data_IF_062248534218
#
_entry.id   IF_062248534218
#
_cell.length_a   1.000
_cell.length_b   1.000
_cell.length_c   1.000
_cell.angle_alpha   90.00
_cell.angle_beta   90.00
_cell.angle_gamma   90.00
#
_symmetry.space_group_name_H-M   'P 1'
#
loop_
_entity.id
_entity.type
_entity.pdbx_description
1 polymer ?
#
# COMPACT_ATOMS: atom_id res chain seq x y z
N UNK A 1 -3.91 -15.39 62.64
CA UNK A 1 -3.68 -15.60 61.06
C UNK A 1 -3.84 -14.31 60.61
N UNK A 2 -3.40 -13.11 61.10
CA UNK A 2 -2.57 -12.21 60.44
C UNK A 2 -2.62 -11.49 59.69
N UNK A 3 -2.30 -9.97 60.36
CA UNK A 3 -2.39 -9.17 59.61
C UNK A 3 -1.66 -8.33 57.82
N UNK A 4 -0.61 -9.31 58.15
CA UNK A 4 0.36 -9.73 56.76
C UNK A 4 -0.83 -10.27 55.56
N UNK A 5 -1.80 -11.11 55.70
CA UNK A 5 -2.47 -11.58 55.36
C UNK A 5 -3.56 -10.82 54.14
N UNK A 6 -4.28 -9.94 54.84
CA UNK A 6 -5.12 -8.84 54.45
C UNK A 6 -4.21 -7.81 53.49
N UNK A 7 -2.87 -7.47 53.59
CA UNK A 7 -2.04 -6.92 53.28
C UNK A 7 -1.63 -7.47 51.89
N UNK A 8 -1.47 -8.75 51.76
CA UNK A 8 -0.80 -9.58 50.57
C UNK A 8 -2.09 -9.30 49.51
N UNK A 9 -3.69 -9.45 49.72
CA UNK A 9 -4.84 -9.36 48.94
C UNK A 9 -5.05 -8.39 48.22
N UNK A 10 -4.63 -7.05 49.56
CA UNK A 10 -4.84 -6.05 48.68
C UNK A 10 -3.69 -5.20 47.53
N UNK A 11 -2.82 -5.52 47.95
CA UNK A 11 -1.66 -5.76 46.63
C UNK A 11 -1.76 -6.42 45.42
N UNK A 12 -2.57 -7.51 45.56
CA UNK A 12 -2.66 -8.19 44.16
C UNK A 12 -3.51 -7.79 43.24
N UNK A 13 -4.75 -6.98 44.40
CA UNK A 13 -5.92 -6.42 43.14
C UNK A 13 -5.66 -5.36 42.59
N UNK A 14 -4.65 -4.70 42.88
CA UNK A 14 -4.03 -3.58 42.47
C UNK A 14 -2.92 -3.30 41.14
N UNK A 15 -2.84 -4.86 41.24
CA UNK A 15 -1.62 -5.25 39.94
C UNK A 15 -2.34 -5.68 38.20
N UNK A 16 -3.62 -5.44 38.45
CA UNK A 16 -4.68 -5.80 37.48
C UNK A 16 -5.43 -4.93 36.66
N UNK A 17 -5.12 -3.68 37.18
CA UNK A 17 -5.07 -2.53 36.15
C UNK A 17 -4.08 -2.40 35.25
N UNK A 18 -3.54 -3.21 34.62
CA UNK A 18 -2.97 -3.74 33.29
C UNK A 18 -3.81 -2.84 32.45
N UNK A 19 -2.61 -1.78 31.83
CA UNK A 19 -3.35 -0.81 30.93
C UNK A 19 -3.97 -1.14 30.04
N UNK A 20 -5.36 -0.85 29.52
CA UNK A 20 -6.08 -1.21 28.18
C UNK A 20 -5.04 0.31 27.62
N UNK A 21 -4.12 0.32 27.54
CA UNK A 21 -2.97 0.98 26.44
C UNK A 21 -3.17 1.26 25.31
N UNK A 22 -4.51 1.04 24.37
CA UNK A 22 -4.31 1.32 22.87
C UNK A 22 -5.97 1.39 22.26
N UNK A 23 -7.01 2.18 22.58
CA UNK A 23 -8.31 2.33 22.33
C UNK A 23 -8.00 1.80 20.66
N UNK A 24 -8.96 1.33 19.66
CA UNK A 24 -8.88 1.29 18.38
C UNK A 24 -9.22 2.87 18.03
N UNK A 25 -8.20 3.65 17.22
CA UNK A 25 -8.49 5.27 17.14
C UNK A 25 -8.42 5.36 15.76
N UNK A 26 -8.76 4.39 15.18
CA UNK A 26 -9.60 4.23 13.41
C UNK A 26 -11.30 3.88 13.77
N UNK A 27 -12.10 4.14 13.12
CA UNK A 27 -13.11 4.31 12.51
C UNK A 27 -13.60 2.97 11.92
N UNK A 28 -12.75 2.22 11.78
CA UNK A 28 -12.62 0.75 11.25
C UNK A 28 -11.41 -0.03 11.46
N UNK A 29 -11.90 -1.55 11.27
CA UNK A 29 -10.54 -2.35 12.25
C UNK A 29 -9.24 -2.30 11.17
N UNK A 30 -9.14 -1.87 10.23
CA UNK A 30 -8.08 -1.86 9.40
C UNK A 30 -8.12 -1.02 7.99
N UNK A 31 -7.03 -0.34 8.07
CA UNK A 31 -7.02 0.07 6.39
C UNK A 31 -6.38 -0.72 5.68
N UNK A 32 -6.01 -0.93 4.10
CA UNK A 32 -5.54 -1.46 3.51
C UNK A 32 -4.43 -0.73 2.68
N UNK A 33 -3.14 -1.68 2.10
CA UNK A 33 -2.47 -1.35 1.18
C UNK A 33 -2.19 -1.82 0.02
N UNK A 34 -3.15 -1.28 -1.08
CA UNK A 34 -3.04 -2.02 -2.63
C UNK A 34 -1.86 -1.33 -3.31
N UNK A 35 -1.27 -2.29 -4.08
CA UNK A 35 -0.35 -2.14 -5.23
C UNK A 35 -0.70 -2.76 -6.90
N UNK A 36 -0.55 -1.80 -7.02
CA UNK A 36 -0.93 -1.91 -9.00
C UNK A 36 -0.06 -1.27 -9.96
N UNK A 37 0.24 -2.01 -11.01
CA UNK A 37 1.40 -1.41 -12.20
C UNK A 37 0.25 -1.17 -13.29
N UNK A 38 0.85 -0.19 -14.42
CA UNK A 38 0.22 0.13 -15.90
C UNK A 38 0.32 -1.40 -16.47
N UNK A 39 -0.63 -1.15 -17.28
CA UNK A 39 -1.01 -2.07 -18.29
C UNK A 39 0.12 -3.19 -18.88
N UNK A 40 0.24 -4.28 -18.64
CA UNK A 40 2.32 -4.90 -19.23
C UNK A 40 3.46 -4.66 -18.71
N UNK A 41 3.39 -3.37 -17.74
CA UNK A 41 4.25 -2.81 -16.58
C UNK A 41 4.68 -3.90 -15.75
N UNK A 42 4.62 -5.30 -15.57
CA UNK A 42 4.88 -5.83 -14.36
C UNK A 42 5.76 -5.34 -13.47
N UNK A 43 5.85 -5.86 -12.37
CA UNK A 43 6.66 -5.20 -11.40
C UNK A 43 5.96 -6.07 -10.48
N UNK A 44 7.58 -6.69 -9.59
CA UNK A 44 7.66 -7.49 -8.24
C UNK A 44 7.97 -6.65 -7.00
N UNK A 45 7.44 -6.72 -5.94
CA UNK A 45 6.94 -5.89 -4.78
C UNK A 45 7.97 -6.85 -3.77
N UNK A 46 9.12 -6.03 -3.64
CA UNK A 46 9.96 -7.36 -2.45
C UNK A 46 9.52 -6.61 -0.96
N UNK A 47 9.18 -5.59 -1.35
CA UNK A 47 8.25 -5.26 0.34
C UNK A 47 7.71 -3.39 -0.02
N UNK A 48 6.59 -3.49 0.92
CA UNK A 48 5.89 -2.38 1.22
C UNK A 48 5.72 -2.05 2.68
N UNK A 49 6.15 -1.36 3.52
CA UNK A 49 6.11 -1.23 4.76
C UNK A 49 5.61 0.05 5.01
N UNK A 50 4.97 0.12 5.99
CA UNK A 50 3.75 0.98 6.69
C UNK A 50 4.62 2.06 7.86
N UNK A 51 4.51 2.89 8.43
CA UNK A 51 4.66 3.60 9.15
C UNK A 51 3.14 4.57 9.57
N UNK A 52 3.63 4.47 10.77
CA UNK A 52 1.75 5.35 11.38
C UNK A 52 2.37 6.50 12.22
N UNK A 53 1.41 6.82 12.65
CA UNK A 53 1.73 8.58 13.61
C UNK A 53 2.12 8.02 14.71
N UNK A 54 2.55 6.71 15.31
CA UNK A 54 3.46 6.20 16.47
C UNK A 54 4.42 5.81 16.17
N UNK A 55 5.24 5.88 14.75
CA UNK A 55 6.50 5.57 14.54
C UNK A 55 6.33 4.19 14.45
N UNK A 56 5.64 3.35 14.57
CA UNK A 56 5.26 1.86 14.27
C UNK A 56 5.99 1.37 13.31
N UNK A 57 6.21 0.38 12.98
CA UNK A 57 6.64 0.18 11.84
C UNK A 57 6.07 -1.67 11.33
N UNK A 58 5.25 -1.22 10.40
CA UNK A 58 4.33 -2.44 9.80
C UNK A 58 4.87 -3.27 8.71
N UNK A 59 6.36 -3.91 8.33
CA UNK A 59 7.18 -4.42 7.78
C UNK A 59 6.17 -5.38 6.85
N UNK A 60 6.14 -5.28 5.34
CA UNK A 60 5.64 -6.07 4.81
C UNK A 60 3.90 -6.05 4.36
N UNK A 61 3.50 -5.05 4.91
CA UNK A 61 2.27 -4.00 5.16
C UNK A 61 1.91 -4.79 3.12
N UNK A 62 2.48 -4.91 2.65
CA UNK A 62 2.53 -5.49 1.33
C UNK A 62 3.57 -6.38 1.01
N UNK A 63 3.21 -7.10 -0.06
CA UNK A 63 4.54 -7.99 -0.56
C UNK A 63 4.15 -8.73 -2.19
N UNK A 64 5.11 -9.07 -3.28
CA UNK A 64 4.61 -10.04 -3.87
C UNK A 64 4.06 -9.12 -5.61
N UNK A 65 3.12 -9.80 -6.14
CA UNK A 65 2.52 -9.00 -7.47
C UNK A 65 1.71 -8.16 -6.82
N UNK A 66 1.68 -6.95 -7.71
CA UNK A 66 0.79 -6.19 -8.16
C UNK A 66 -0.57 -6.24 -8.27
N UNK A 67 -1.72 -5.87 -9.02
CA UNK A 67 -2.42 -5.90 -9.44
C UNK A 67 -2.02 -5.53 -10.88
N UNK A 68 -2.36 -5.84 -12.23
CA UNK A 68 -2.16 -5.75 -13.52
C UNK A 68 -2.89 -6.01 -14.43
N UNK A 69 -3.41 -5.21 -15.54
CA UNK A 69 -4.12 -6.19 -16.50
C UNK A 69 -2.88 -5.71 -17.39
N UNK A 70 -3.04 -7.09 -18.44
CA UNK A 70 -2.63 -7.58 -19.59
C UNK A 70 -3.60 -8.43 -20.39
N UNK A 71 -4.25 -7.66 -20.91
CA UNK A 71 -5.40 -8.27 -22.57
C UNK A 71 -4.88 -9.27 -23.12
N UNK A 72 -5.48 -9.99 -23.29
CA UNK A 72 -4.87 -10.59 -24.99
C UNK A 72 -5.08 -10.02 -26.08
N UNK A 73 -4.37 -9.99 -26.79
CA UNK A 73 -3.76 -9.83 -27.93
C UNK A 73 -3.37 -8.19 -28.22
N UNK A 74 -3.02 -7.90 -26.61
CA UNK A 74 -2.32 -6.41 -26.55
C UNK A 74 -2.87 -5.14 -26.74
N UNK A 75 -4.33 -5.27 -26.57
CA UNK A 75 -5.15 -4.39 -26.57
C UNK A 75 -5.36 -3.10 -25.32
N UNK A 76 -4.33 -3.27 -24.46
CA UNK A 76 -4.11 -2.75 -23.41
C UNK A 76 -3.56 -1.25 -23.95
N UNK A 77 -4.16 -0.08 -22.99
CA UNK A 77 -3.07 1.03 -22.65
C UNK A 77 -2.23 1.49 -21.45
N UNK A 78 -0.63 1.46 -21.62
CA UNK A 78 0.11 1.28 -20.37
C UNK A 78 -0.45 3.08 -20.19
N UNK A 79 -0.48 4.22 -20.77
CA UNK A 79 -0.18 5.18 -20.89
C UNK A 79 -0.77 6.39 -19.46
N UNK A 80 -0.32 6.72 -18.87
CA UNK A 80 -1.19 7.70 -18.18
C UNK A 80 -1.89 6.81 -16.62
N UNK A 81 -1.91 7.52 -15.99
CA UNK A 81 -3.03 7.03 -14.56
C UNK A 81 -4.62 6.71 -14.58
N UNK A 82 -5.36 5.75 -13.98
CA UNK A 82 -6.65 6.09 -14.41
C UNK A 82 -6.91 7.01 -13.02
N UNK A 83 -7.97 8.02 -13.72
CA UNK A 83 -8.72 9.00 -12.70
C UNK A 83 -9.35 8.14 -11.38
N UNK A 84 -9.79 6.65 -11.33
CA UNK A 84 -9.94 5.94 -10.59
C UNK A 84 -9.62 4.90 -10.46
N UNK A 85 -8.61 5.09 -9.68
CA UNK A 85 -7.62 3.18 -9.95
C UNK A 85 -8.71 2.32 -8.74
N UNK A 86 -8.46 0.90 -9.00
CA UNK A 86 -9.14 0.09 -8.65
C UNK A 86 -8.19 0.36 -6.85
N UNK A 87 -8.50 -0.91 -6.00
CA UNK A 87 -8.07 -0.69 -4.56
C UNK A 87 -6.90 -1.34 -4.66
N UNK A 88 -6.01 -2.02 -6.16
CA UNK A 88 -4.82 -3.19 -6.35
C UNK A 88 -4.98 -4.29 -5.76
N UNK A 89 -3.88 -5.07 -5.86
CA UNK A 89 -3.77 -6.12 -4.98
C UNK A 89 -2.64 -5.54 -4.34
N UNK A 90 -3.59 -6.24 -2.78
CA UNK A 90 -3.18 -6.00 -0.89
C UNK A 90 -3.65 -6.53 -0.16
N UNK A 91 -3.22 -6.24 0.80
CA UNK A 91 -3.88 -6.69 2.39
C UNK A 91 -3.82 -5.32 2.96
N UNK A 92 -4.52 -5.97 4.22
CA UNK A 92 -4.84 -5.02 5.25
C UNK A 92 -4.01 -5.26 6.49
N UNK A 93 -4.09 -3.94 6.67
CA UNK A 93 -3.19 -2.85 7.56
C UNK A 93 -3.52 -3.18 8.96
N UNK A 94 -3.60 -4.49 10.07
CA UNK A 94 -4.36 -4.63 11.23
C UNK A 94 -3.31 -3.77 12.19
N UNK A 95 -4.16 -3.31 13.35
CA UNK A 95 -3.40 -2.57 14.19
C UNK A 95 -2.42 -1.40 14.29
N UNK A 96 -2.55 -0.98 12.77
CA UNK A 96 -1.88 0.31 12.80
C UNK A 96 -3.08 1.27 13.02
N UNK A 97 -2.05 2.55 13.50
CA UNK A 97 -2.47 3.60 13.47
C UNK A 97 -2.98 4.14 11.94
N UNK A 98 -3.02 5.67 11.65
CA UNK A 98 -3.37 6.28 10.12
C UNK A 98 -1.73 6.16 9.91
N UNK A 99 -1.23 5.84 8.60
CA UNK A 99 -0.16 6.14 8.12
C UNK A 99 0.39 7.43 8.05
N UNK A 100 1.63 7.62 8.01
CA UNK A 100 2.45 8.46 7.70
C UNK A 100 3.54 8.36 6.90
N UNK A 101 3.74 7.43 6.82
CA UNK A 101 4.97 6.83 5.77
C UNK A 101 4.33 5.78 5.11
N UNK A 102 4.90 5.37 4.02
CA UNK A 102 5.00 3.86 3.25
C UNK A 102 6.75 4.33 2.67
N UNK A 103 7.01 3.03 2.76
CA UNK A 103 8.52 2.75 2.32
C UNK A 103 7.76 1.06 1.23
N UNK A 104 8.09 1.32 0.08
CA UNK A 104 8.02 0.72 -0.94
C UNK A 104 9.58 0.43 -2.30
N UNK A 105 9.60 -0.91 -2.13
CA UNK A 105 10.81 -1.33 -2.64
C UNK A 105 10.67 -2.67 -3.91
N UNK A 106 10.66 -2.33 -5.18
CA UNK A 106 10.24 -2.96 -5.88
C UNK A 106 11.00 -3.10 -7.53
N UNK A 107 10.83 -4.27 -8.16
CA UNK A 107 11.53 -4.66 -9.27
C UNK A 107 10.81 -4.32 -10.47
N UNK A 108 11.00 -3.51 -11.18
CA UNK A 108 10.23 -3.32 -12.53
C UNK A 108 10.99 -4.46 -13.39
N UNK A 109 9.63 -5.12 -14.11
CA UNK A 109 9.98 -6.57 -14.69
C UNK A 109 10.22 -5.76 -16.16
N UNK A 110 9.83 -5.00 -16.74
CA UNK A 110 9.48 -4.06 -17.94
C UNK A 110 10.98 -3.91 -18.60
N UNK A 111 11.55 -2.80 -17.69
CA UNK A 111 12.55 -2.36 -17.79
C UNK A 111 13.66 -2.91 -16.26
N UNK A 112 14.30 -4.21 -16.36
CA UNK A 112 14.70 -4.80 -15.35
C UNK A 112 15.59 -3.56 -14.54
N UNK A 113 15.12 -3.54 -13.56
CA UNK A 113 15.60 -2.49 -12.47
C UNK A 113 15.01 -2.27 -11.38
N UNK A 114 15.40 -2.24 -10.21
CA UNK A 114 15.32 -2.21 -8.68
C UNK A 114 15.27 -0.79 -8.32
N UNK A 115 13.95 -0.16 -7.79
CA UNK A 115 13.60 1.04 -7.08
C UNK A 115 13.35 0.68 -5.78
N UNK A 116 13.32 2.32 -4.78
CA UNK A 116 12.80 2.19 -3.85
C UNK A 116 12.14 3.80 -3.50
N UNK A 117 11.25 3.68 -2.87
CA UNK A 117 10.69 5.38 -2.77
C UNK A 117 10.05 5.24 -1.31
N UNK A 118 10.16 6.62 -0.85
CA UNK A 118 9.93 7.19 0.03
C UNK A 118 8.44 7.76 0.27
N UNK A 119 7.44 7.23 0.69
CA UNK A 119 6.02 7.98 0.10
C UNK A 119 5.45 8.66 1.40
N UNK A 120 5.78 10.47 1.73
CA UNK A 120 5.20 10.85 2.79
C UNK A 120 3.50 11.03 2.72
N UNK A 121 2.76 10.28 3.66
CA UNK A 121 1.23 10.65 4.03
C UNK A 121 0.86 11.99 3.54
N UNK A 122 0.29 12.89 3.45
CA UNK A 122 -0.16 14.15 4.33
C UNK A 122 -0.86 14.00 5.28
N UNK A 123 -1.05 14.91 6.06
CA UNK A 123 -1.76 15.29 7.31
C UNK A 123 -2.65 15.43 6.85
N UNK A 124 -3.51 16.06 5.74
CA UNK A 124 -4.65 16.04 5.07
C UNK A 124 -5.37 14.97 4.64
N UNK A 125 -4.71 13.58 4.06
CA UNK A 125 -5.25 12.92 3.48
C UNK A 125 -5.25 11.98 4.70
N UNK A 126 -4.57 11.68 5.89
CA UNK A 126 -4.89 11.14 7.12
C UNK A 126 -6.31 11.86 8.12
N UNK A 127 -6.67 12.88 7.73
CA UNK A 127 -7.95 13.30 8.26
C UNK A 127 -8.86 13.03 7.44
N UNK A 128 -8.93 12.84 6.15
CA UNK A 128 -9.52 12.27 5.20
C UNK A 128 -9.96 11.01 5.43
N UNK A 129 -8.70 9.87 5.63
CA UNK A 129 -9.04 8.80 6.40
C UNK A 129 -10.30 8.73 7.13
N UNK A 130 -10.50 9.17 8.41
CA UNK A 130 -11.18 9.16 9.31
C UNK A 130 -12.43 10.15 9.89
N UNK A 131 -12.75 10.52 8.16
CA UNK A 131 -13.75 11.10 7.94
C UNK A 131 -15.09 10.63 7.32
N UNK A 132 -15.87 9.95 7.95
CA UNK A 132 -17.46 9.37 7.26
C UNK A 132 -17.75 10.51 6.02
N UNK A 133 -18.19 9.78 5.34
CA UNK A 133 -18.55 10.29 3.48
C UNK A 133 -19.66 9.34 3.16
N UNK A 134 -20.98 9.80 2.86
CA UNK A 134 -21.96 9.32 1.97
C UNK A 134 -21.54 9.07 0.89
N UNK A 135 -21.18 8.24 0.01
CA UNK A 135 -20.74 7.86 -1.27
C UNK A 135 -21.58 6.41 -2.03
N UNK A 136 -22.17 6.60 -3.41
CA UNK A 136 -22.57 5.68 -3.76
C UNK A 136 -21.56 4.15 -3.79
N UNK A 137 -22.05 2.99 -3.80
CA UNK A 137 -21.23 1.86 -3.89
C UNK A 137 -22.22 1.28 -5.05
N UNK A 138 -21.30 1.26 -6.39
CA UNK A 138 -21.66 0.74 -7.37
C UNK A 138 -21.73 -0.83 -7.41
N UNK A 139 -20.93 -1.48 -6.93
CA UNK A 139 -21.03 -2.67 -6.44
C UNK A 139 -22.42 -3.59 -5.73
N UNK A 140 -22.92 -2.51 -4.51
CA UNK A 140 -24.15 -2.70 -4.02
C UNK A 140 -25.38 -2.08 -4.49
N UNK A 141 -25.49 -1.07 -5.70
CA UNK A 141 -26.62 -0.46 -6.19
C UNK A 141 -27.18 1.04 -5.04
N UNK A 142 -26.17 0.80 -4.03
CA UNK A 142 -26.71 1.94 -2.68
C UNK A 142 -25.53 3.12 -2.22
N UNK A 143 -26.43 3.95 -1.72
CA UNK A 143 -25.68 4.83 -1.52
C UNK A 143 -25.95 4.81 0.07
N UNK A 144 -24.49 4.88 0.75
CA UNK A 144 -23.95 4.81 2.36
C UNK A 144 -23.21 5.62 2.77
N UNK A 145 -22.93 5.69 3.87
CA UNK A 145 -21.83 5.97 4.99
C UNK A 145 -20.64 5.24 4.23
N UNK A 146 -19.28 5.66 4.03
CA UNK A 146 -18.20 4.92 3.79
C UNK A 146 -17.23 6.07 4.22
N UNK A 147 -15.78 5.34 4.63
CA UNK A 147 -14.80 6.07 5.14
C UNK A 147 -13.70 5.82 3.77
N UNK A 148 -12.60 6.82 3.41
CA UNK A 148 -11.23 6.58 2.32
C UNK A 148 -10.45 5.55 3.44
N UNK A 149 -10.49 4.28 3.78
CA UNK A 149 -9.81 2.97 4.52
C UNK A 149 -8.30 2.52 3.40
N UNK A 150 -8.01 3.36 2.18
CA UNK A 150 -7.62 2.36 1.36
C UNK A 150 -6.47 3.14 0.56
N UNK A 151 -5.72 2.72 1.05
CA UNK A 151 -4.06 3.82 -0.18
C UNK A 151 -3.49 2.61 -1.11
N UNK A 152 -3.95 3.08 -2.42
CA UNK A 152 -3.35 2.37 -3.53
C UNK A 152 -2.24 3.32 -4.11
N UNK A 153 -1.17 2.31 -4.19
CA UNK A 153 0.16 2.60 -4.71
C UNK A 153 0.12 2.18 -6.70
N UNK A 154 0.22 3.13 -7.10
CA UNK A 154 0.78 2.87 -8.63
C UNK A 154 2.30 2.79 -8.99
N UNK A 155 2.72 1.62 -9.22
CA UNK A 155 4.20 1.86 -9.41
C UNK A 155 4.05 1.25 -11.31
N UNK A 156 4.87 2.16 -11.67
CA UNK A 156 5.39 2.35 -13.13
C UNK A 156 6.69 2.46 -13.41
N UNK A 157 7.09 2.04 -14.81
CA UNK A 157 8.99 2.02 -15.29
C UNK A 157 9.47 3.75 -14.87
N UNK A 158 10.36 3.43 -14.82
CA UNK A 158 11.33 4.94 -14.70
C UNK A 158 11.28 5.23 -13.38
N UNK A 159 10.87 4.38 -12.30
CA UNK A 159 11.02 4.50 -10.87
C UNK A 159 9.59 5.61 -10.48
N UNK A 160 8.58 4.97 -10.99
CA UNK A 160 7.54 6.04 -10.66
C UNK A 160 6.81 5.52 -9.42
N UNK A 161 6.51 6.18 -8.39
CA UNK A 161 5.25 5.86 -7.39
C UNK A 161 4.25 6.74 -7.98
N UNK A 162 3.01 6.65 -7.85
CA UNK A 162 1.79 7.71 -7.59
C UNK A 162 0.83 6.92 -6.47
N UNK A 163 0.48 8.22 -5.49
CA UNK A 163 -0.66 7.52 -4.60
C UNK A 163 -1.58 8.07 -4.31
N UNK A 164 -3.37 7.06 -4.27
CA UNK A 164 -4.36 7.52 -4.01
C UNK A 164 -4.75 7.28 -2.82
N UNK A 165 -5.90 7.68 -2.16
CA UNK A 165 -6.36 7.80 -0.97
C UNK A 165 -8.12 6.94 -1.46
N UNK A 166 -8.57 6.09 -1.00
CA UNK A 166 -10.02 5.31 -1.41
C UNK A 166 -10.66 5.05 -0.88
N UNK A 167 -11.67 5.28 -0.61
CA UNK A 167 -12.94 4.05 -0.17
C UNK A 167 -13.60 3.37 -1.50
N UNK A 168 -14.35 2.08 -0.57
CA UNK A 168 -15.15 1.32 -1.63
C UNK A 168 -16.04 1.99 -2.47
N UNK A 169 -17.16 3.07 -1.72
CA UNK A 169 -17.90 3.77 -2.43
C UNK A 169 -17.30 4.93 -2.73
N UNK A 170 -16.50 5.58 -2.38
CA UNK A 170 -15.92 6.89 -2.56
C UNK A 170 -15.05 7.30 -3.92
N UNK A 171 -15.09 8.34 -4.09
CA UNK A 171 -13.70 8.93 -4.82
C UNK A 171 -12.69 8.91 -4.58
N UNK A 172 -11.38 8.59 -5.26
CA UNK A 172 -9.92 8.69 -5.18
C UNK A 172 -9.59 10.24 -4.75
N UNK A 173 -9.24 10.13 -3.93
CA UNK A 173 -8.10 11.47 -3.77
C UNK A 173 -6.60 11.11 -4.22
N UNK A 174 -6.18 12.10 -5.23
CA UNK A 174 -4.22 12.07 -5.24
C UNK A 174 -3.87 12.74 -4.42
N UNK A 175 -3.00 11.54 -3.81
CA UNK A 175 -1.79 11.98 -2.26
C UNK A 175 -0.88 12.20 -2.50
N UNK A 176 -0.02 11.49 -3.68
CA UNK A 176 1.40 12.24 -3.84
C UNK A 176 1.72 11.30 -5.06
N UNK A 177 2.77 12.21 -5.60
CA UNK A 177 3.79 11.26 -6.72
C UNK A 177 4.97 10.91 -6.34
N UNK A 178 5.94 10.59 -6.27
CA UNK A 178 7.13 10.51 -5.75
C UNK A 178 8.31 10.09 -7.30
N UNK A 179 9.28 10.26 -7.21
CA UNK A 179 10.39 9.62 -8.30
C UNK A 179 11.04 8.88 -7.21
N UNK A 180 11.10 7.23 -7.39
CA UNK A 180 11.77 6.75 -6.78
C UNK A 180 13.57 6.08 -7.26
N UNK A 181 14.70 5.83 -6.37
CA UNK A 181 15.87 5.81 -6.38
C UNK A 181 15.95 4.64 -6.72
N UNK A 182 16.86 4.18 -7.73
CA UNK A 182 17.74 2.98 -8.24
C UNK A 182 18.69 2.82 -6.65
N UNK A 183 18.07 1.34 -6.90
CA UNK A 183 18.79 0.55 -6.08
C UNK A 183 19.92 -0.32 -6.50
N UNK A 184 21.26 0.55 -6.17
CA UNK A 184 22.44 -0.06 -6.97
C UNK A 184 22.56 -1.43 -6.20
N UNK A 185 22.47 -1.86 -5.42
CA UNK A 185 22.77 -3.16 -5.34
C UNK A 185 21.42 -4.87 -5.70
N UNK A 186 20.39 -3.71 -6.44
CA UNK A 186 19.57 -4.23 -7.40
C UNK A 186 19.09 -5.18 -6.68
N UNK A 187 18.21 -6.62 -6.90
CA UNK A 187 17.14 -6.95 -6.41
C UNK A 187 17.59 -8.01 -5.48
N UNK A 188 16.89 -7.91 -4.44
CA UNK A 188 16.61 -8.61 -3.15
C UNK A 188 17.53 -8.32 -2.10
N UNK A 189 18.26 -7.36 -2.35
CA UNK A 189 19.14 -6.08 -1.64
C UNK A 189 20.61 -7.23 -2.18
N UNK A 190 20.57 -7.81 -3.11
CA UNK A 190 21.84 -8.15 -3.81
C UNK A 190 21.77 -9.59 -3.83
N UNK A 191 20.89 -10.29 -3.15
CA UNK A 191 21.00 -11.75 -3.16
C UNK A 191 20.92 -12.57 -4.44
N UNK A 192 20.03 -11.77 -5.49
CA UNK A 192 19.77 -13.34 -6.63
C UNK A 192 21.19 -12.70 -7.50
N UNK A 193 21.94 -12.18 -7.71
CA UNK A 193 23.32 -11.90 -8.30
C UNK A 193 22.62 -10.78 -9.50
N UNK A 194 22.02 -10.04 -9.02
CA UNK A 194 21.26 -9.44 -10.10
C UNK A 194 20.45 -9.62 -11.12
N UNK A 195 19.97 -10.90 -11.00
CA UNK A 195 18.35 -11.28 -11.15
C UNK A 195 17.44 -11.04 -10.67
N UNK A 196 16.58 -10.51 -11.80
CA UNK A 196 15.11 -10.27 -11.18
C UNK A 196 13.97 -11.19 -11.80
N UNK A 197 12.94 -11.28 -11.33
CA UNK A 197 11.58 -12.19 -11.64
C UNK A 197 11.51 -12.15 -13.15
N UNK A 198 11.05 -12.94 -13.43
CA UNK A 198 10.68 -13.18 -15.01
C UNK A 198 9.79 -12.39 -14.71
N UNK A 199 9.68 -11.61 -16.65
CA UNK A 199 8.22 -10.95 -17.03
C UNK A 199 7.50 -11.82 -17.90
N UNK A 200 6.20 -11.67 -17.70
CA UNK A 200 5.10 -12.53 -18.40
C UNK A 200 5.32 -12.89 -19.52
N UNK A 201 5.14 -13.55 -20.78
CA UNK A 201 5.35 -13.49 -22.18
C UNK A 201 4.79 -12.60 -22.80
N UNK A 202 3.46 -12.50 -22.50
CA UNK A 202 2.43 -11.20 -23.15
C UNK A 202 3.02 -10.06 -22.39
N UNK A 203 3.60 -9.63 -21.50
CA UNK A 203 4.06 -8.38 -21.56
C UNK A 203 5.33 -8.05 -22.23
N UNK A 204 6.15 -8.88 -22.15
CA UNK A 204 7.33 -9.17 -22.94
C UNK A 204 7.07 -8.71 -24.83
N UNK A 205 6.02 -9.45 -25.14
CA UNK A 205 5.53 -9.42 -26.67
C UNK A 205 5.19 -7.85 -26.39
N UNK A 206 4.25 -7.31 -25.51
CA UNK A 206 3.75 -6.32 -25.86
C UNK A 206 4.91 -5.16 -25.50
N UNK A 207 5.89 -5.24 -25.02
CA UNK A 207 7.21 -4.42 -24.77
C UNK A 207 7.99 -4.38 -26.32
N UNK A 208 7.98 -5.50 -26.91
CA UNK A 208 8.70 -5.91 -28.00
C UNK A 208 8.48 -5.23 -28.86
N UNK A 209 7.19 -4.86 -28.86
CA UNK A 209 6.28 -4.45 -30.05
C UNK A 209 6.32 -2.86 -30.36
N UNK A 210 5.63 -1.71 -28.83
CA UNK A 210 5.13 -0.83 -28.95
C UNK A 210 6.16 -0.26 -27.83
N UNK A 211 7.29 -0.65 -27.09
CA UNK A 211 8.23 -0.23 -26.29
C UNK A 211 8.04 0.29 -24.67
N UNK A 212 8.34 0.61 -23.54
CA UNK A 212 7.81 1.26 -22.08
C UNK A 212 7.81 2.72 -22.82
N UNK A 213 6.25 3.10 -22.68
CA UNK A 213 6.43 4.41 -22.69
C UNK A 213 6.64 5.45 -21.44
N UNK A 214 7.55 5.46 -21.44
CA UNK A 214 8.15 6.89 -20.77
C UNK A 214 7.79 7.54 -20.55
N UNK A 215 7.65 8.70 -19.45
CA UNK A 215 6.97 9.80 -19.18
C UNK A 215 5.96 9.99 -19.37
N UNK A 216 4.80 8.81 -19.70
CA UNK A 216 3.46 8.92 -19.79
C UNK A 216 2.51 8.92 -18.24
N UNK A 217 3.36 8.63 -17.23
CA UNK A 217 3.06 8.42 -16.27
C UNK A 217 3.26 9.88 -14.99
#
# INVERSE_FOLDING_TARGET
MSKFGIMVLLGLVLGLAGCAGGAHRLPYDSWRLGLFAPNYMEVWIETADAVDVQDRVFRRAMNGIAAINTPKNLKGDPRGWPIQPGAGKGKQVLGADLPRLIYVRWQSLAEPQTYEAYIVIPEASRRAMVKPETGYCPARGIWREDYRDMLTVGLAPGGIAKVWLMGACLSAIDVARVQGTVVKKGPYGGKSGGQHRPLSATSKAYIEKYGIPYGSW
#
